data_IF_853726337448
#
_entry.id   IF_853726337448
#
_cell.length_a   1.000
_cell.length_b   1.000
_cell.length_c   1.000
_cell.angle_alpha   90.00
_cell.angle_beta   90.00
_cell.angle_gamma   90.00
#
_symmetry.space_group_name_H-M   'P 1'
#
loop_
_entity.id
_entity.type
_entity.pdbx_description
1 polymer ?
#
# COMPACT_ATOMS: atom_id res chain seq x y z
N UNK A 1 44.55 -6.27 5.99
CA UNK A 1 43.91 -6.22 7.33
C UNK A 1 42.74 -7.58 7.01
N UNK A 2 43.06 -8.34 7.98
CA UNK A 2 41.99 -9.59 8.03
C UNK A 2 41.05 -9.00 9.59
N UNK A 3 39.89 -8.65 9.30
CA UNK A 3 38.81 -8.64 10.36
C UNK A 3 38.06 -10.10 10.13
N UNK A 4 38.18 -10.64 11.78
CA UNK A 4 37.75 -11.81 11.94
C UNK A 4 36.03 -11.85 12.47
N UNK A 5 35.28 -12.31 11.43
CA UNK A 5 33.90 -12.12 11.31
C UNK A 5 33.25 -13.25 12.80
N UNK A 6 33.15 -12.57 14.03
CA UNK A 6 32.46 -13.43 14.53
C UNK A 6 31.01 -14.41 13.98
N UNK A 7 31.19 -15.99 13.60
CA UNK A 7 30.38 -16.05 13.30
C UNK A 7 29.17 -16.09 14.72
N UNK A 8 27.91 -15.35 14.78
CA UNK A 8 26.66 -16.02 15.44
C UNK A 8 26.09 -16.92 15.02
N UNK A 9 26.18 -18.31 15.97
CA UNK A 9 25.89 -19.79 15.15
C UNK A 9 23.92 -19.70 15.76
N UNK A 10 23.68 -19.22 13.98
CA UNK A 10 22.14 -19.40 13.63
C UNK A 10 23.03 -20.09 12.38
N UNK A 11 21.20 -20.94 11.66
CA UNK A 11 21.49 -21.67 10.11
C UNK A 11 22.00 -20.54 9.18
N UNK A 12 23.58 -20.77 8.30
CA UNK A 12 24.09 -20.26 7.74
C UNK A 12 23.03 -20.08 6.73
N UNK A 13 22.80 -18.67 6.46
CA UNK A 13 21.78 -17.71 5.55
C UNK A 13 22.19 -17.73 3.87
N UNK A 14 21.56 -18.61 3.33
CA UNK A 14 21.76 -18.56 1.80
C UNK A 14 22.97 -17.64 0.83
N UNK A 15 22.66 -16.23 2.17
CA UNK A 15 23.16 -14.92 1.34
C UNK A 15 25.09 -15.19 1.93
N UNK A 16 25.18 -15.64 3.05
CA UNK A 16 26.42 -15.81 2.99
C UNK A 16 26.98 -17.24 3.09
N UNK A 17 26.31 -18.31 2.72
CA UNK A 17 27.29 -19.18 1.55
C UNK A 17 27.51 -18.80 0.16
N UNK A 18 26.54 -17.99 -0.39
CA UNK A 18 27.04 -16.98 -1.87
C UNK A 18 27.78 -16.04 -2.05
N UNK A 19 28.05 -15.47 -0.52
CA UNK A 19 29.24 -14.70 -0.39
C UNK A 19 30.27 -15.21 -0.27
N UNK A 20 30.45 -16.50 0.48
CA UNK A 20 31.53 -17.31 0.67
C UNK A 20 32.46 -17.57 -1.08
N UNK A 21 31.11 -18.25 -1.78
CA UNK A 21 31.55 -18.40 -3.14
C UNK A 21 32.16 -17.68 -3.70
N UNK A 22 31.60 -16.78 -3.67
CA UNK A 22 32.18 -14.86 -4.20
C UNK A 22 33.51 -14.51 -3.71
N UNK A 23 33.41 -14.82 -2.53
CA UNK A 23 35.17 -14.49 -2.40
C UNK A 23 36.31 -15.69 -2.44
N UNK A 24 35.56 -17.27 -2.80
CA UNK A 24 36.57 -18.18 -2.36
C UNK A 24 36.87 -17.66 -4.70
N UNK A 25 36.15 -17.47 -5.27
CA UNK A 25 36.15 -17.60 -6.91
C UNK A 25 36.87 -16.03 -7.22
N UNK A 26 36.63 -15.25 -6.07
CA UNK A 26 37.54 -13.63 -6.21
C UNK A 26 39.22 -14.29 -6.09
N UNK A 27 39.52 -15.34 -5.17
CA UNK A 27 40.66 -14.92 -5.19
C UNK A 27 41.80 -15.64 -6.93
N UNK A 28 40.71 -16.18 -7.32
CA UNK A 28 41.82 -16.75 -8.62
C UNK A 28 41.26 -16.18 -9.73
N UNK A 29 40.19 -14.89 -9.72
CA UNK A 29 39.80 -13.89 -10.81
C UNK A 29 39.16 -12.85 -9.90
N UNK A 30 39.65 -11.47 -10.03
CA UNK A 30 39.42 -10.41 -9.10
C UNK A 30 38.30 -9.96 -9.54
N UNK A 31 37.03 -9.89 -9.34
CA UNK A 31 35.81 -9.28 -9.44
C UNK A 31 35.24 -8.37 -8.83
N UNK A 32 35.60 -8.94 -7.22
CA UNK A 32 34.79 -7.81 -5.76
C UNK A 32 35.81 -6.98 -5.93
N UNK A 33 35.75 -5.62 -5.69
CA UNK A 33 36.21 -4.96 -5.36
C UNK A 33 36.19 -4.49 -3.81
N UNK A 34 35.54 -4.05 -3.80
CA UNK A 34 34.25 -4.53 -1.86
C UNK A 34 33.64 -5.16 -1.23
N UNK A 35 33.22 -5.63 0.28
CA UNK A 35 32.23 -6.22 0.69
C UNK A 35 32.70 -5.21 1.57
N UNK A 36 31.04 -4.46 1.76
CA UNK A 36 30.41 -3.39 2.91
C UNK A 36 29.68 -4.52 3.52
N UNK A 37 29.43 -4.91 4.83
CA UNK A 37 28.40 -5.37 6.06
C UNK A 37 27.63 -4.09 6.24
N UNK A 38 26.66 -3.99 5.95
CA UNK A 38 25.70 -2.92 6.92
C UNK A 38 25.00 -3.86 8.37
N UNK A 39 24.95 -2.89 9.41
CA UNK A 39 24.92 -3.32 10.67
C UNK A 39 23.41 -3.71 10.80
N UNK A 40 23.23 -4.48 11.40
CA UNK A 40 21.23 -4.95 11.63
C UNK A 40 20.91 -3.30 12.98
N UNK A 41 19.91 -2.80 12.49
CA UNK A 41 19.06 -1.73 13.09
C UNK A 41 18.52 -2.22 13.34
N UNK A 42 17.78 -2.05 15.02
CA UNK A 42 16.97 -2.45 15.40
C UNK A 42 15.19 -1.76 15.04
N UNK A 43 14.62 -2.54 15.38
CA UNK A 43 13.29 -2.39 14.85
C UNK A 43 12.82 -0.97 15.92
N UNK A 44 12.17 -0.28 15.65
CA UNK A 44 11.24 0.73 16.55
C UNK A 44 9.96 0.02 16.09
N UNK A 45 9.24 -0.81 17.25
CA UNK A 45 8.09 -1.09 17.19
C UNK A 45 7.18 -0.04 18.37
N UNK A 46 5.77 -0.81 17.85
CA UNK A 46 4.23 -0.14 18.23
C UNK A 46 3.54 -0.71 18.35
N UNK A 47 2.85 -0.89 19.60
CA UNK A 47 1.34 -1.47 19.70
C UNK A 47 0.46 -1.30 18.87
N UNK A 48 -0.49 -2.01 18.45
CA UNK A 48 -1.29 -1.81 17.19
C UNK A 48 -2.87 -0.32 18.19
N UNK A 49 -2.94 0.90 17.04
CA UNK A 49 -3.84 1.60 17.80
C UNK A 49 -5.13 0.24 18.99
N UNK A 50 -5.53 1.44 19.59
CA UNK A 50 -6.59 0.77 19.96
C UNK A 50 -7.71 0.78 19.48
N UNK A 51 -7.75 1.51 18.67
CA UNK A 51 -9.74 1.65 17.91
C UNK A 51 -9.03 0.58 16.59
N UNK A 52 -8.34 -0.10 16.42
CA UNK A 52 -8.21 -1.17 15.60
C UNK A 52 -8.67 -2.36 15.75
N UNK A 53 -9.68 -2.72 14.68
CA UNK A 53 -11.13 -3.53 14.83
C UNK A 53 -10.33 -5.00 15.45
N UNK A 54 -10.75 -5.90 16.47
CA UNK A 54 -10.44 -7.01 16.47
C UNK A 54 -9.18 -7.82 15.33
N UNK A 55 -10.88 -8.46 14.51
CA UNK A 55 -10.03 -9.36 13.55
C UNK A 55 -9.07 -8.73 12.52
N UNK A 56 -9.38 -7.67 12.20
CA UNK A 56 -7.62 -6.97 11.88
C UNK A 56 -6.89 -7.50 12.41
N UNK A 57 -6.58 -7.36 13.70
CA UNK A 57 -5.64 -7.65 14.30
C UNK A 57 -5.40 -8.80 14.57
N UNK A 58 -6.01 -9.51 14.93
CA UNK A 58 -5.98 -10.87 14.63
C UNK A 58 -5.44 -11.36 13.41
N UNK A 59 -6.05 -11.13 12.56
CA UNK A 59 -5.51 -11.59 11.00
C UNK A 59 -3.66 -11.28 10.64
N UNK A 60 -3.66 -9.76 11.11
CA UNK A 60 -1.85 -9.48 10.94
C UNK A 60 -1.22 -10.18 11.73
N UNK A 61 -1.68 -10.09 13.03
CA UNK A 61 -0.93 -11.44 14.02
C UNK A 61 -0.70 -12.94 13.37
N UNK A 62 -1.94 -13.74 12.50
CA UNK A 62 -1.86 -14.86 11.84
C UNK A 62 -0.71 -14.71 11.04
N UNK A 63 -0.13 -13.43 10.29
CA UNK A 63 1.00 -13.43 9.74
C UNK A 63 2.08 -13.25 9.68
N UNK A 64 2.37 -12.96 11.38
CA UNK A 64 3.70 -12.97 12.13
C UNK A 64 3.58 -11.52 12.76
N UNK A 65 3.12 -10.38 12.05
CA UNK A 65 2.68 -8.88 13.06
C UNK A 65 2.15 -8.80 13.97
N UNK A 66 3.18 -9.18 15.21
CA UNK A 66 2.35 -9.02 16.27
C UNK A 66 2.69 -7.24 16.59
N UNK A 67 3.44 -6.68 16.40
CA UNK A 67 3.68 -4.93 16.59
C UNK A 67 4.25 -4.18 15.36
N UNK A 68 3.36 -3.09 15.27
CA UNK A 68 3.64 -2.50 14.02
C UNK A 68 5.10 -1.68 14.15
N UNK A 69 5.67 -1.56 13.14
CA UNK A 69 6.84 -0.15 13.03
C UNK A 69 6.23 1.07 13.51
N UNK A 70 7.05 1.57 14.38
CA UNK A 70 6.81 3.16 14.90
C UNK A 70 6.29 4.21 13.71
N UNK A 71 6.57 4.16 12.33
CA UNK A 71 5.76 4.47 10.99
C UNK A 71 4.78 4.48 11.16
N UNK A 72 4.15 3.04 10.91
CA UNK A 72 3.26 2.12 10.34
C UNK A 72 2.39 3.02 11.48
N UNK A 73 2.45 2.42 12.79
CA UNK A 73 1.26 3.09 13.75
C UNK A 73 1.19 4.63 13.66
N UNK A 74 2.37 5.47 13.91
CA UNK A 74 1.51 6.73 13.20
C UNK A 74 1.22 7.24 12.06
N UNK A 75 1.52 6.98 10.90
CA UNK A 75 0.90 7.43 9.76
C UNK A 75 -0.82 6.90 10.03
N UNK A 76 -0.78 5.38 10.83
CA UNK A 76 -1.98 4.85 10.62
C UNK A 76 -2.97 5.77 11.58
N UNK A 77 -2.51 6.26 12.73
CA UNK A 77 -3.25 7.16 13.57
C UNK A 77 -3.74 8.47 12.63
N UNK A 78 -3.03 8.93 12.18
CA UNK A 78 -3.14 10.18 11.39
C UNK A 78 -4.00 10.13 10.27
N UNK A 79 -3.83 8.67 10.09
CA UNK A 79 -5.02 8.78 8.63
C UNK A 79 -6.39 8.70 9.21
N UNK A 80 -6.41 7.65 10.29
CA UNK A 80 -7.87 7.46 11.07
C UNK A 80 -7.94 8.80 11.65
N UNK A 81 -7.39 9.83 12.09
CA UNK A 81 -7.78 10.88 13.01
C UNK A 81 -8.11 11.87 11.41
N UNK A 82 -8.27 12.06 10.36
CA UNK A 82 -8.81 12.32 8.81
C UNK A 82 -7.80 13.33 8.76
N UNK A 83 -6.21 12.94 8.80
CA UNK A 83 -4.95 13.98 8.07
C UNK A 83 -4.15 13.44 6.89
N UNK A 84 -4.60 14.08 5.97
CA UNK A 84 -3.51 13.50 4.85
C UNK A 84 -2.01 13.41 5.10
N UNK A 85 -1.19 12.46 5.04
CA UNK A 85 -0.30 11.87 5.33
C UNK A 85 0.68 11.50 3.72
N UNK A 86 1.83 11.79 3.95
CA UNK A 86 3.16 11.88 2.84
C UNK A 86 3.97 10.26 3.66
N UNK A 87 4.06 9.31 3.26
CA UNK A 87 4.99 8.15 3.70
C UNK A 87 5.85 8.04 3.27
N UNK A 88 7.04 8.63 3.37
CA UNK A 88 8.77 8.32 2.99
C UNK A 88 9.62 7.45 3.33
N UNK A 89 9.73 6.23 3.12
CA UNK A 89 10.25 5.25 3.82
C UNK A 89 11.20 4.56 2.77
N UNK A 90 12.51 3.51 2.79
CA UNK A 90 13.16 2.51 2.31
C UNK A 90 12.24 1.61 1.77
N UNK A 91 12.57 1.12 0.10
CA UNK A 91 11.52 -0.23 -0.08
C UNK A 91 11.51 -1.44 1.18
N UNK A 92 10.82 -2.06 0.93
CA UNK A 92 10.30 -3.36 2.01
C UNK A 92 10.50 -2.79 3.91
N UNK A 93 9.43 -1.89 3.35
CA UNK A 93 9.59 -0.86 4.96
C UNK A 93 7.85 -1.23 5.69
N UNK A 94 7.20 -2.03 4.85
CA UNK A 94 5.56 -2.44 4.89
C UNK A 94 4.73 -1.25 4.82
N UNK A 95 5.53 -0.19 3.97
CA UNK A 95 4.37 0.84 3.74
C UNK A 95 2.57 0.45 2.96
N UNK A 96 2.48 -0.42 2.71
CA UNK A 96 0.95 -0.63 2.07
C UNK A 96 0.15 -0.50 3.96
N UNK A 97 0.84 -1.74 4.77
CA UNK A 97 -0.25 -1.73 6.35
C UNK A 97 -0.63 -0.48 6.71
N UNK A 98 0.65 1.33 6.77
CA UNK A 98 -0.03 2.04 6.85
C UNK A 98 -1.32 2.99 6.37
N UNK A 99 -2.06 2.96 5.14
CA UNK A 99 -3.03 2.72 4.33
C UNK A 99 -3.69 1.85 4.74
N UNK A 100 -3.40 0.29 4.70
CA UNK A 100 -4.39 -0.46 4.77
C UNK A 100 -4.82 -0.75 6.10
N UNK A 101 -4.32 -0.50 7.31
CA UNK A 101 -4.90 -1.10 8.37
C UNK A 101 -5.91 0.23 8.67
N UNK A 102 -5.61 1.25 8.12
CA UNK A 102 -6.65 2.23 8.98
C UNK A 102 -8.43 2.12 7.79
N UNK A 103 -7.81 1.98 6.69
CA UNK A 103 -8.90 1.75 5.33
C UNK A 103 -9.85 0.70 5.64
N UNK A 104 -9.23 -1.06 5.89
CA UNK A 104 -10.29 -2.04 6.39
C UNK A 104 -10.55 -1.70 7.61
N UNK A 105 -10.41 -1.39 8.76
CA UNK A 105 -10.71 -0.95 10.25
C UNK A 105 -12.49 -0.08 9.80
N UNK A 106 -11.97 0.49 8.79
CA UNK A 106 -12.88 1.86 8.90
C UNK A 106 -14.12 1.26 7.81
N UNK A 107 -13.99 0.57 7.10
CA UNK A 107 -15.16 -0.68 5.92
C UNK A 107 -15.77 -1.13 6.97
N UNK A 108 -14.50 -2.13 7.84
CA UNK A 108 -15.58 -3.01 8.85
C UNK A 108 -16.39 -2.44 9.70
N UNK A 109 -15.92 -1.20 10.42
CA UNK A 109 -16.85 -0.23 10.73
C UNK A 109 -18.20 0.65 10.40
N UNK A 110 -17.68 0.58 9.04
CA UNK A 110 -18.92 1.20 8.51
C UNK A 110 -18.82 0.42 6.84
N UNK A 111 -19.62 -0.34 6.40
CA UNK A 111 -19.49 -0.72 5.65
C UNK A 111 -19.88 0.26 4.03
N UNK A 112 -20.35 1.34 4.14
CA UNK A 112 -20.93 2.00 3.20
C UNK A 112 -19.55 2.99 2.53
N UNK A 113 -18.18 3.23 3.65
CA UNK A 113 -17.01 3.21 3.44
C UNK A 113 -16.34 2.98 2.30
N UNK A 114 -16.10 4.21 1.30
CA UNK A 114 -15.43 3.46 0.15
C UNK A 114 -13.91 4.35 0.00
N UNK A 115 -12.58 3.77 -0.23
CA UNK A 115 -11.43 4.03 -0.53
C UNK A 115 -11.11 3.37 -2.16
N UNK A 116 -10.41 4.76 -2.38
CA UNK A 116 -9.75 4.70 -4.24
C UNK A 116 -7.85 4.45 -3.93
N UNK A 117 -7.58 3.79 -4.52
CA UNK A 117 -6.18 3.60 -4.79
C UNK A 117 -6.10 3.59 -6.28
N UNK A 118 -4.72 4.28 -6.41
CA UNK A 118 -4.24 5.14 -7.42
C UNK A 118 -3.08 4.46 -7.46
N UNK A 119 -1.94 3.35 -8.31
CA UNK A 119 -0.78 2.78 -8.77
C UNK A 119 -0.27 3.14 -10.11
N UNK A 120 0.53 3.74 -10.41
CA UNK A 120 1.34 3.31 -11.26
C UNK A 120 0.77 2.55 -12.53
N UNK A 121 1.13 1.15 -12.24
CA UNK A 121 1.25 0.11 -12.88
C UNK A 121 0.01 -0.59 -12.85
N UNK A 122 -0.37 -1.62 -14.09
CA UNK A 122 -1.52 -2.64 -13.60
C UNK A 122 -0.45 -3.82 -12.58
N UNK A 123 0.75 -3.88 -13.22
CA UNK A 123 1.62 -4.92 -11.91
C UNK A 123 1.30 -4.76 -10.13
N UNK A 124 1.13 -3.59 -10.24
CA UNK A 124 1.48 -3.19 -9.18
C UNK A 124 -0.10 -3.16 -8.27
N UNK A 125 -1.16 -2.49 -9.18
CA UNK A 125 -2.43 -2.65 -8.61
C UNK A 125 -3.11 -4.72 -8.37
N UNK A 126 -2.13 -5.17 -9.43
CA UNK A 126 -3.01 -6.83 -9.03
C UNK A 126 -2.08 -7.40 -7.92
N UNK A 127 -1.02 -6.81 -7.68
CA UNK A 127 -0.17 -7.38 -6.69
C UNK A 127 -0.74 -6.77 -5.44
N UNK A 128 -1.53 -5.21 -5.13
CA UNK A 128 -1.86 -5.44 -3.71
C UNK A 128 -3.49 -5.71 -3.45
N UNK A 129 -3.91 -6.25 -4.96
CA UNK A 129 -5.49 -6.47 -4.90
C UNK A 129 -5.37 -8.13 -4.57
N UNK A 130 -4.30 -8.69 -4.70
CA UNK A 130 -4.01 -10.19 -4.14
C UNK A 130 -3.65 -10.28 -2.64
N UNK A 131 -2.75 -9.33 -2.73
CA UNK A 131 -2.85 -8.88 -1.12
C UNK A 131 -3.81 -8.38 -0.08
N UNK A 132 -4.81 -7.41 -0.90
CA UNK A 132 -6.09 -7.06 -0.30
C UNK A 132 -6.90 -8.48 -0.01
N UNK A 133 -7.40 -9.13 -0.91
CA UNK A 133 -7.93 -10.35 -0.98
C UNK A 133 -7.56 -11.77 -0.39
N UNK A 134 -6.40 -11.69 0.35
CA UNK A 134 -5.58 -12.51 1.21
C UNK A 134 -5.64 -11.94 2.68
N UNK A 135 -6.11 -10.80 2.95
CA UNK A 135 -6.31 -10.38 4.24
C UNK A 135 -8.06 -10.07 4.55
N UNK A 136 -8.84 -10.32 3.29
CA UNK A 136 -10.23 -10.19 3.38
C UNK A 136 -10.84 -11.54 3.58
N UNK A 137 -9.97 -12.50 3.05
CA UNK A 137 -10.46 -13.45 2.80
C UNK A 137 -9.89 -14.67 4.11
N UNK A 138 -9.40 -14.48 5.34
CA UNK A 138 -8.74 -14.40 6.11
C UNK A 138 -9.42 -13.96 7.53
N UNK A 139 -10.33 -12.39 7.31
CA UNK A 139 -11.25 -11.77 8.00
C UNK A 139 -12.38 -12.80 7.77
N UNK A 140 -13.13 -13.32 6.84
CA UNK A 140 -14.68 -13.51 6.66
C UNK A 140 -15.39 -12.32 6.69
N UNK A 141 -14.63 -11.46 5.98
CA UNK A 141 -15.23 -10.41 6.01
C UNK A 141 -16.18 -9.63 5.02
N UNK A 142 -17.06 -9.34 4.63
CA UNK A 142 -18.02 -8.66 3.48
C UNK A 142 -17.11 -7.66 2.44
N UNK A 143 -16.35 -7.06 2.73
CA UNK A 143 -15.52 -6.59 2.15
C UNK A 143 -15.02 -6.99 0.50
N UNK A 144 -15.60 -6.01 0.30
CA UNK A 144 -15.46 -6.38 -1.38
C UNK A 144 -14.17 -5.32 -2.16
N UNK A 145 -13.15 -5.91 -2.84
CA UNK A 145 -12.17 -5.30 -3.30
C UNK A 145 -11.79 -5.27 -5.27
N UNK A 146 -11.76 -4.41 -5.78
CA UNK A 146 -11.82 -4.89 -6.92
C UNK A 146 -10.50 -4.10 -7.68
N UNK A 147 -9.78 -4.43 -9.35
CA UNK A 147 -9.17 -2.85 -9.58
C UNK A 147 -10.37 -2.95 -10.79
N UNK A 148 -9.97 -1.76 -11.72
CA UNK A 148 -11.29 -1.24 -12.73
C UNK A 148 -9.99 -0.02 -13.75
N UNK A 149 -9.83 -1.03 -14.90
CA UNK A 149 -8.73 -0.50 -15.64
C UNK A 149 -9.51 -0.47 -17.48
N UNK A 150 -8.61 -0.10 -17.91
CA UNK A 150 -9.09 -0.49 -19.35
C UNK A 150 -9.64 -2.16 -19.48
N UNK A 151 -9.34 -3.02 -19.35
CA UNK A 151 -9.34 -4.62 -19.63
C UNK A 151 -10.66 -5.11 -18.72
N UNK A 152 -11.22 -3.80 -17.55
CA UNK A 152 -12.45 -4.60 -17.24
C UNK A 152 -14.05 -4.93 -17.81
N UNK A 153 -14.76 -5.62 -18.01
CA UNK A 153 -15.64 -6.92 -18.27
C UNK A 153 -16.88 -5.27 -18.06
N UNK A 154 -17.64 -5.09 -18.83
CA UNK A 154 -18.55 -4.20 -18.78
C UNK A 154 -19.19 -4.64 -17.84
N UNK A 155 -19.64 -6.33 -17.79
CA UNK A 155 -20.64 -6.67 -16.72
C UNK A 155 -19.96 -6.36 -15.40
N UNK A 156 -18.77 -6.49 -15.23
CA UNK A 156 -18.08 -6.76 -14.20
C UNK A 156 -18.36 -5.04 -13.36
N UNK A 157 -17.48 -4.28 -14.69
CA UNK A 157 -17.83 -2.69 -14.82
C UNK A 157 -19.19 -2.09 -13.49
N UNK A 158 -20.06 -2.85 -13.59
CA UNK A 158 -21.53 -2.62 -12.68
C UNK A 158 -21.40 -2.74 -11.51
N UNK A 159 -20.85 -4.07 -11.06
CA UNK A 159 -20.81 -4.62 -10.29
C UNK A 159 -19.67 -3.65 -9.29
N UNK A 160 -18.39 -3.35 -9.59
CA UNK A 160 -17.68 -2.21 -9.09
C UNK A 160 -18.43 -1.43 -8.38
N UNK A 161 -19.07 -0.76 -9.90
CA UNK A 161 -19.96 0.33 -9.00
C UNK A 161 -20.78 0.68 -7.84
N UNK A 162 -21.30 -0.46 -8.15
CA UNK A 162 -22.03 -0.60 -6.88
C UNK A 162 -21.59 -1.63 -5.59
N UNK A 163 -20.91 -2.42 -5.67
CA UNK A 163 -20.74 -3.01 -4.39
C UNK A 163 -18.67 -3.01 -3.92
N UNK A 164 -17.44 -2.20 -4.80
CA UNK A 164 -16.73 -2.45 -4.37
C UNK A 164 -16.21 -1.40 -3.05
N UNK A 165 -15.82 -1.63 -2.37
CA UNK A 165 -15.45 -0.89 -1.02
C UNK A 165 -14.02 -0.32 -1.72
N UNK A 166 -13.41 -0.95 -2.06
CA UNK A 166 -11.86 -0.42 -2.58
C UNK A 166 -11.78 -0.54 -3.98
N UNK A 167 -11.75 0.50 -4.43
CA UNK A 167 -11.05 0.49 -5.78
C UNK A 167 -10.15 0.56 -6.42
N UNK A 168 -9.08 -0.47 -6.79
CA UNK A 168 -7.82 -0.12 -7.35
C UNK A 168 -7.69 0.10 -8.75
N UNK A 169 -6.95 1.34 -9.26
CA UNK A 169 -7.25 1.45 -10.95
C UNK A 169 -5.47 2.40 -10.83
N UNK A 170 -5.73 3.21 -12.12
CA UNK A 170 -4.40 4.31 -12.14
C UNK A 170 -5.15 5.63 -12.80
N UNK A 171 -3.82 6.58 -12.87
CA UNK A 171 -4.48 8.12 -13.09
C UNK A 171 -5.40 8.12 -14.19
N UNK A 172 -4.92 7.29 -15.30
CA UNK A 172 -5.04 7.47 -16.64
C UNK A 172 -6.58 7.10 -16.89
N UNK A 173 -7.09 5.92 -16.14
CA UNK A 173 -8.11 5.41 -15.96
C UNK A 173 -9.53 6.18 -14.97
N UNK A 174 -8.57 6.44 -13.92
CA UNK A 174 -9.72 7.80 -13.33
C UNK A 174 -9.89 8.98 -14.30
N UNK A 175 -8.89 9.58 -14.63
CA UNK A 175 -8.97 10.43 -15.66
C UNK A 175 -9.95 10.38 -17.20
N UNK A 176 -9.89 9.26 -17.64
CA UNK A 176 -10.84 8.81 -18.95
C UNK A 176 -12.03 7.83 -18.12
N UNK A 177 -11.99 7.16 -17.29
CA UNK A 177 -13.47 6.06 -16.72
C UNK A 177 -13.68 6.60 -16.04
N UNK A 178 -13.77 6.86 -14.76
CA UNK A 178 -13.95 7.20 -13.75
C UNK A 178 -14.94 8.34 -13.93
N UNK A 179 -14.28 10.24 -13.63
CA UNK A 179 -14.12 11.09 -13.72
C UNK A 179 -14.98 11.89 -14.86
N UNK A 180 -15.30 11.52 -15.63
CA UNK A 180 -16.28 11.73 -16.96
C UNK A 180 -17.85 11.21 -16.88
N UNK A 181 -17.93 10.22 -16.14
CA UNK A 181 -18.78 9.55 -16.20
C UNK A 181 -19.14 9.39 -14.26
N UNK A 182 -18.90 10.26 -13.49
CA UNK A 182 -19.61 10.41 -12.19
C UNK A 182 -20.19 10.27 -11.63
N UNK A 183 -21.56 10.52 -12.55
CA UNK A 183 -23.14 10.27 -11.89
C UNK A 183 -22.90 8.69 -12.53
N UNK A 184 -22.47 7.94 -12.82
CA UNK A 184 -22.60 6.51 -12.68
C UNK A 184 -21.77 5.70 -11.30
N UNK A 185 -20.79 6.80 -10.59
CA UNK A 185 -20.08 6.39 -9.68
C UNK A 185 -20.84 7.36 -8.48
N UNK A 186 -22.14 7.84 -8.20
CA UNK A 186 -22.72 8.27 -6.90
C UNK A 186 -21.77 8.02 -5.66
N UNK A 187 -22.07 6.60 -5.88
CA UNK A 187 -22.37 5.50 -4.52
C UNK A 187 -20.76 6.16 -4.09
N UNK A 188 -19.38 5.56 -5.13
CA UNK A 188 -18.29 5.84 -4.66
C UNK A 188 -17.83 7.27 -4.18
N UNK A 189 -18.26 8.05 -4.46
CA UNK A 189 -18.27 9.84 -4.52
C UNK A 189 -18.81 10.22 -2.86
N UNK A 190 -19.72 9.42 -2.94
CA UNK A 190 -20.77 10.23 -1.79
C UNK A 190 -20.21 9.92 -0.40
N UNK A 191 -19.59 8.69 -0.82
CA UNK A 191 -18.98 7.76 0.43
C UNK A 191 -17.26 7.62 0.37
N UNK A 192 -16.79 8.24 -0.49
CA UNK A 192 -15.15 8.52 -0.15
C UNK A 192 -14.30 8.73 0.96
N UNK A 193 -13.72 7.69 1.48
CA UNK A 193 -12.95 8.27 2.69
C UNK A 193 -11.60 8.47 2.56
N UNK A 194 -10.66 7.56 1.96
CA UNK A 194 -9.71 7.89 1.55
C UNK A 194 -9.54 7.62 0.23
N UNK A 195 -8.12 8.49 -0.05
CA UNK A 195 -7.91 8.39 -1.55
C UNK A 195 -6.05 8.31 -1.18
N UNK A 196 -5.54 6.81 -1.78
CA UNK A 196 -4.17 6.59 -1.66
C UNK A 196 -3.61 6.45 -2.98
N UNK A 197 -2.25 7.32 -3.09
CA UNK A 197 -1.51 7.28 -4.36
C UNK A 197 0.09 6.64 -3.81
N UNK A 198 -0.06 5.56 -4.63
CA UNK A 198 1.02 4.85 -4.16
C UNK A 198 2.25 4.95 -5.40
N UNK A 199 3.40 4.98 -4.82
CA UNK A 199 4.53 4.79 -5.56
C UNK A 199 4.80 6.41 -5.90
N UNK A 200 4.60 7.70 -5.52
CA UNK A 200 4.52 8.54 -5.47
C UNK A 200 5.66 9.30 -6.52
N UNK A 201 6.55 8.99 -5.75
CA UNK A 201 7.96 9.21 -6.92
C UNK A 201 7.90 9.35 -8.69
N UNK A 202 6.73 8.43 -8.81
CA UNK A 202 6.87 7.99 -9.97
C UNK A 202 6.17 9.18 -11.11
N UNK A 203 5.18 9.88 -10.41
CA UNK A 203 4.43 10.76 -10.46
C UNK A 203 5.40 12.22 -10.54
N UNK A 204 6.19 12.36 -11.44
CA UNK A 204 6.84 13.90 -12.40
C UNK A 204 6.74 14.10 -13.05
N UNK A 205 7.25 15.38 -12.94
CA UNK A 205 7.22 16.34 -14.45
C UNK A 205 6.32 16.49 -15.23
N UNK A 206 6.12 16.36 -16.33
CA UNK A 206 4.66 16.51 -17.17
C UNK A 206 3.42 15.78 -16.95
N UNK A 207 3.81 14.25 -16.66
CA UNK A 207 2.97 13.40 -16.27
C UNK A 207 2.78 13.79 -14.76
N UNK A 208 3.39 14.05 -13.73
CA UNK A 208 3.12 14.82 -12.57
C UNK A 208 2.23 16.14 -12.71
N UNK A 209 2.41 16.69 -13.75
CA UNK A 209 1.58 17.78 -13.41
C UNK A 209 0.27 17.16 -14.18
N UNK A 210 -0.10 16.06 -14.99
CA UNK A 210 -1.57 15.67 -15.34
C UNK A 210 -2.42 15.26 -14.25
N UNK A 211 -1.13 14.02 -13.23
CA UNK A 211 -1.83 13.30 -11.68
C UNK A 211 -2.75 14.34 -11.21
N UNK A 212 -2.05 15.25 -10.82
CA UNK A 212 -2.17 16.61 -10.21
C UNK A 212 -3.24 17.16 -10.36
N UNK A 213 -3.51 17.94 -11.82
CA UNK A 213 -4.85 17.97 -12.18
C UNK A 213 -6.13 17.14 -12.57
N UNK A 214 -5.75 16.00 -12.62
CA UNK A 214 -6.95 14.91 -12.53
C UNK A 214 -7.02 14.93 -10.75
N UNK A 215 -6.51 14.90 -9.65
CA UNK A 215 -6.33 14.85 -8.21
C UNK A 215 -7.14 16.25 -8.03
N UNK A 216 -6.86 17.21 -8.86
CA UNK A 216 -8.20 18.44 -8.56
C UNK A 216 -9.45 18.20 -9.02
N UNK A 217 -9.26 17.77 -9.82
CA UNK A 217 -11.15 17.29 -10.57
C UNK A 217 -11.61 16.24 -9.63
N UNK A 218 -10.97 15.05 -9.06
CA UNK A 218 -11.12 14.22 -8.21
C UNK A 218 -11.76 15.04 -7.28
N UNK A 219 -10.83 15.94 -6.73
CA UNK A 219 -11.57 16.26 -4.93
C UNK A 219 -12.53 17.46 -5.18
N UNK A 220 -12.23 18.09 -6.19
CA UNK A 220 -13.74 18.93 -6.92
C UNK A 220 -15.46 18.23 -6.78
N UNK A 221 -15.28 16.17 -7.29
CA UNK A 221 -16.38 15.59 -7.59
C UNK A 221 -16.50 15.42 -6.31
N UNK A 222 -15.82 14.93 -5.33
CA UNK A 222 -16.03 15.04 -3.55
C UNK A 222 -16.87 15.50 -3.32
N UNK A 223 -16.05 16.91 -3.24
CA UNK A 223 -17.06 17.94 -2.60
C UNK A 223 -18.68 18.23 -3.12
N UNK A 224 -18.69 18.48 -4.33
CA UNK A 224 -20.22 18.15 -4.84
C UNK A 224 -21.35 17.41 -4.75
N UNK A 225 -20.47 15.99 -4.16
CA UNK A 225 -21.20 14.92 -3.78
C UNK A 225 -21.29 14.74 -2.02
N UNK A 226 -20.58 15.84 -1.43
CA UNK A 226 -20.19 16.01 -0.16
C UNK A 226 -19.13 15.27 0.97
N UNK A 227 -18.60 14.82 0.18
CA UNK A 227 -17.65 13.65 0.14
C UNK A 227 -15.77 14.46 0.81
N UNK A 228 -15.08 14.22 2.09
CA UNK A 228 -14.09 14.76 2.26
C UNK A 228 -12.81 14.27 2.15
N UNK A 229 -12.52 13.13 1.23
CA UNK A 229 -11.48 12.03 1.69
C UNK A 229 -10.12 12.30 2.32
N UNK A 230 -9.71 11.46 2.92
CA UNK A 230 -7.86 11.72 3.50
C UNK A 230 -7.32 11.35 1.94
N UNK A 231 -6.45 12.09 1.75
CA UNK A 231 -4.71 11.43 1.06
C UNK A 231 -4.29 11.08 2.02
N UNK A 232 -3.77 10.04 1.24
CA UNK A 232 -2.24 9.11 1.63
C UNK A 232 -1.56 8.94 0.43
N UNK A 233 -0.70 9.48 0.79
CA UNK A 233 1.05 9.22 -0.03
C UNK A 233 1.93 8.16 0.10
N UNK A 234 2.23 7.28 -0.98
CA UNK A 234 3.32 6.20 -0.42
C UNK A 234 4.77 6.46 -1.28
N UNK A 235 6.09 6.68 -1.10
CA UNK A 235 7.22 6.94 -2.06
C UNK A 235 8.45 6.12 -1.15
#
# INVERSE_FOLDING_TARGET
MNYPVRASEGPISTVHSALNVLQEKNRQHPVLTAVELLPARPAVLAPYPDWTHPELRRVYRQKGIEQLYSHQADAAERIAAGKNVVIVTPAASGKTLCYNLPVLDAVLKNPDTRALYLFPTKALEQDQLAELDDLIDKMDAPIRTFTYDGDTPADARKAIRQQGHIVLTNPDMLHAGILPHHTKWTRLFENLRYIVLDELHTYRGVFGSHVANVLRRLLRLCAHYGSHPVIVCCS
#
